data_IF_747092049313
#
_entry.id   IF_747092049313
#
_cell.length_a   1.000
_cell.length_b   1.000
_cell.length_c   1.000
_cell.angle_alpha   90.00
_cell.angle_beta   90.00
_cell.angle_gamma   90.00
#
_symmetry.space_group_name_H-M   'P 1'
#
loop_
_entity.id
_entity.type
_entity.pdbx_description
1 polymer ?
#
# COMPACT_ATOMS: atom_id res chain seq x y z
N UNK A 1 -18.30 10.40 -2.10
CA UNK A 1 -16.80 10.58 -2.22
C UNK A 1 -17.05 11.98 -2.49
N UNK A 2 -16.02 12.38 -1.69
CA UNK A 2 -15.49 14.01 -1.15
C UNK A 2 -14.31 14.03 -1.80
N UNK A 3 -14.36 15.24 -3.19
CA UNK A 3 -13.48 15.69 -4.30
C UNK A 3 -12.81 17.06 -3.99
N UNK A 4 -11.19 17.44 -4.29
CA UNK A 4 -10.97 18.61 -4.03
C UNK A 4 -10.10 18.65 -5.60
N UNK A 5 -9.79 19.75 -5.97
CA UNK A 5 -8.92 20.51 -6.77
C UNK A 5 -7.59 20.93 -6.54
N UNK A 6 -6.57 20.89 -6.14
CA UNK A 6 -5.47 21.89 -5.83
C UNK A 6 -4.74 21.81 -7.24
N UNK A 7 -4.25 23.09 -7.12
CA UNK A 7 -3.23 23.76 -8.35
C UNK A 7 -2.26 24.48 -7.66
N UNK A 8 -1.00 24.29 -8.40
CA UNK A 8 0.55 24.61 -8.11
C UNK A 8 0.68 24.84 -6.50
N UNK A 9 0.95 26.15 -5.87
CA UNK A 9 1.47 26.26 -4.71
C UNK A 9 0.40 25.75 -3.37
N UNK A 10 -0.98 25.19 -3.62
CA UNK A 10 -1.74 24.76 -2.92
C UNK A 10 -1.23 23.05 -2.87
N UNK A 11 -1.73 22.37 -4.20
CA UNK A 11 -0.96 21.06 -4.67
C UNK A 11 0.76 20.98 -3.77
N UNK A 12 1.34 21.88 -4.31
CA UNK A 12 2.86 21.89 -3.48
C UNK A 12 2.65 21.52 -2.33
N UNK A 13 1.72 22.60 -1.24
CA UNK A 13 1.49 22.24 0.52
C UNK A 13 1.05 21.18 0.59
N UNK A 14 -0.09 20.41 0.47
CA UNK A 14 -0.80 19.12 0.18
C UNK A 14 0.50 17.79 0.09
N UNK A 15 1.15 17.80 -1.08
CA UNK A 15 2.71 16.74 -0.89
C UNK A 15 3.23 16.79 -0.24
N UNK A 16 3.70 18.08 -0.07
CA UNK A 16 4.90 18.13 1.58
C UNK A 16 4.45 18.21 2.85
N UNK A 17 2.88 18.31 3.13
CA UNK A 17 2.67 17.59 4.74
C UNK A 17 2.52 16.41 4.72
N UNK A 18 1.75 15.75 3.43
CA UNK A 18 2.09 13.96 3.29
C UNK A 18 2.94 13.42 3.54
N UNK A 19 4.22 13.94 2.91
CA UNK A 19 5.91 13.49 3.24
C UNK A 19 6.00 13.30 3.90
N UNK A 20 5.83 14.85 4.88
CA UNK A 20 6.11 15.18 6.26
C UNK A 20 5.54 13.87 7.38
N UNK A 21 4.07 13.62 6.98
CA UNK A 21 3.33 12.59 7.74
C UNK A 21 4.15 11.02 7.56
N UNK A 22 4.53 10.97 6.35
CA UNK A 22 4.87 9.45 6.05
C UNK A 22 6.05 9.65 7.04
N UNK A 23 7.27 10.41 6.91
CA UNK A 23 8.13 10.89 7.71
C UNK A 23 8.43 10.63 9.00
N UNK A 24 7.09 11.19 9.65
CA UNK A 24 7.18 10.86 11.17
C UNK A 24 6.23 9.65 11.13
N UNK A 25 5.21 8.81 10.33
CA UNK A 25 4.99 7.48 10.79
C UNK A 25 6.58 6.25 10.58
N UNK A 26 6.69 6.08 11.95
CA UNK A 26 7.75 5.12 12.34
C UNK A 26 7.02 3.45 11.76
N UNK A 27 5.93 3.47 11.68
CA UNK A 27 5.56 2.06 11.51
C UNK A 27 5.88 1.63 9.68
N UNK A 28 5.80 2.45 8.74
CA UNK A 28 6.49 2.87 7.81
C UNK A 28 8.09 2.50 7.44
N UNK A 29 8.50 3.37 8.12
CA UNK A 29 10.35 3.00 8.57
C UNK A 29 10.73 1.33 8.93
N UNK A 30 9.96 1.13 10.13
CA UNK A 30 10.36 -0.11 10.98
C UNK A 30 9.66 -1.62 9.56
N UNK A 31 8.57 -1.18 8.53
CA UNK A 31 8.22 -2.17 7.75
C UNK A 31 9.78 -2.04 6.90
N UNK A 32 10.22 -1.16 6.14
CA UNK A 32 11.32 -1.19 5.45
C UNK A 32 12.46 -1.70 6.02
N UNK A 33 12.47 -1.56 7.00
CA UNK A 33 13.77 -1.83 8.30
C UNK A 33 13.50 -3.78 8.15
N UNK A 34 12.33 -4.35 8.19
CA UNK A 34 12.28 -5.15 8.65
C UNK A 34 12.23 -6.35 7.61
N UNK A 35 11.78 -5.36 6.37
CA UNK A 35 11.81 -6.13 4.91
C UNK A 35 13.45 -6.38 4.35
N UNK A 36 14.37 -5.80 4.98
CA UNK A 36 15.99 -5.98 4.33
C UNK A 36 16.15 -4.88 3.31
N UNK A 37 14.81 -4.09 2.82
CA UNK A 37 14.85 -3.73 1.62
C UNK A 37 15.59 -2.13 2.26
N UNK A 38 15.65 -1.47 3.41
CA UNK A 38 16.82 -0.53 3.46
C UNK A 38 16.78 -0.26 4.71
N UNK A 39 17.61 0.77 5.76
CA UNK A 39 17.29 0.50 7.32
C UNK A 39 16.59 2.30 7.51
N UNK A 40 16.46 2.19 8.42
CA UNK A 40 15.36 2.81 8.74
C UNK A 40 15.58 4.72 8.95
N UNK A 41 17.00 4.94 8.89
CA UNK A 41 18.47 5.98 8.58
C UNK A 41 17.92 6.50 6.66
N UNK A 42 18.52 5.44 6.49
CA UNK A 42 18.07 5.54 4.96
C UNK A 42 16.56 5.53 4.27
N UNK A 43 16.07 5.53 4.74
CA UNK A 43 14.50 5.69 4.59
C UNK A 43 14.38 7.21 4.91
N UNK A 44 14.91 7.53 6.00
CA UNK A 44 14.66 8.82 6.75
C UNK A 44 15.40 10.04 5.73
N UNK A 45 16.87 9.42 5.89
CA UNK A 45 17.45 10.38 4.50
C UNK A 45 16.72 10.35 3.28
N UNK A 46 16.41 9.52 2.51
CA UNK A 46 15.34 9.69 1.07
C UNK A 46 14.52 10.14 1.45
N UNK A 47 13.39 10.06 2.79
CA UNK A 47 12.83 10.92 2.53
C UNK A 47 12.92 12.98 2.71
N UNK A 48 13.91 12.83 3.43
CA UNK A 48 14.45 13.98 3.72
C UNK A 48 15.10 14.83 2.13
N UNK A 49 15.23 14.17 1.37
CA UNK A 49 15.94 14.37 0.66
C UNK A 49 14.67 14.78 -0.63
N UNK A 50 13.55 13.81 -0.48
CA UNK A 50 12.53 14.06 -1.45
C UNK A 50 11.89 15.48 -0.67
N UNK A 51 11.78 15.72 0.42
CA UNK A 51 10.93 16.88 1.05
C UNK A 51 11.74 18.03 0.10
N UNK A 52 13.40 17.94 0.45
CA UNK A 52 14.02 18.71 -0.21
C UNK A 52 14.31 19.58 -1.27
N UNK A 53 14.05 18.25 -2.13
CA UNK A 53 13.70 18.38 -3.57
C UNK A 53 12.11 19.28 -4.10
N UNK A 54 11.55 18.79 -2.99
CA UNK A 54 9.78 18.67 -3.73
C UNK A 54 10.01 20.65 -3.29
N UNK A 55 10.83 21.20 -1.79
CA UNK A 55 10.58 22.30 -1.95
C UNK A 55 11.27 22.86 -3.25
N UNK A 56 12.25 22.95 -3.57
CA UNK A 56 12.99 23.89 -4.31
C UNK A 56 12.02 23.19 -6.07
N UNK A 57 11.12 22.47 -5.91
CA UNK A 57 10.39 22.46 -7.08
C UNK A 57 8.96 23.61 -7.17
N UNK A 58 9.39 23.97 -8.44
CA UNK A 58 7.98 24.95 -8.79
C UNK A 58 6.67 24.36 -9.78
N UNK A 59 5.41 23.97 -8.83
CA UNK A 59 4.45 23.20 -9.53
C UNK A 59 3.49 24.14 -10.11
N UNK A 60 3.31 23.84 -11.00
CA UNK A 60 2.54 24.69 -12.57
C UNK A 60 0.94 23.64 -12.38
N UNK A 61 1.61 22.38 -12.42
CA UNK A 61 0.32 21.06 -12.66
C UNK A 61 -1.32 21.15 -11.72
N UNK A 62 -1.97 20.62 -11.71
CA UNK A 62 -3.25 20.28 -10.81
C UNK A 62 -3.44 19.16 -11.13
N UNK A 63 -3.55 18.61 -9.39
CA UNK A 63 -4.21 17.23 -9.04
C UNK A 63 -5.45 17.40 -8.49
N UNK A 64 -6.59 16.41 -8.83
CA UNK A 64 -7.78 16.52 -8.11
C UNK A 64 -8.00 14.99 -7.54
N UNK A 65 -8.09 15.45 -6.07
CA UNK A 65 -8.10 14.54 -5.28
C UNK A 65 -9.45 13.92 -4.60
N UNK A 66 -9.67 12.76 -4.66
CA UNK A 66 -10.99 11.92 -4.43
C UNK A 66 -10.98 10.78 -3.70
N UNK A 67 -11.85 11.31 -2.04
CA UNK A 67 -11.63 10.42 -0.90
C UNK A 67 -12.81 10.06 -0.92
N UNK A 68 -12.92 8.04 -0.73
CA UNK A 68 -13.96 7.34 -1.27
C UNK A 68 -14.38 7.24 0.63
N UNK A 69 -15.26 7.92 0.95
CA UNK A 69 -16.06 8.02 2.54
C UNK A 69 -17.42 6.64 2.88
N UNK A 70 -17.13 5.88 3.31
CA UNK A 70 -17.97 4.83 3.80
C UNK A 70 -19.80 6.04 4.84
N UNK A 71 -20.64 5.41 4.98
CA UNK A 71 -21.92 5.83 5.81
C UNK A 71 -21.31 6.25 6.83
N UNK A 72 -19.90 5.75 7.86
CA UNK A 72 -19.69 5.45 9.02
C UNK A 72 -18.55 6.86 9.26
N UNK A 73 -18.30 7.75 8.21
CA UNK A 73 -17.38 7.93 7.90
C UNK A 73 -15.95 7.99 7.69
N UNK A 74 -15.48 6.30 7.81
CA UNK A 74 -14.26 6.02 7.46
C UNK A 74 -14.14 5.80 6.19
N UNK A 75 -12.79 6.65 5.82
CA UNK A 75 -12.17 6.35 4.36
C UNK A 75 -11.84 5.23 3.85
N UNK A 76 -12.65 5.10 2.88
CA UNK A 76 -12.03 3.85 2.39
C UNK A 76 -11.16 3.53 0.60
N UNK A 77 -10.77 4.63 0.45
CA UNK A 77 -10.27 4.88 -0.70
C UNK A 77 -9.88 6.32 -1.06
N UNK A 78 -8.91 6.39 -1.92
CA UNK A 78 -8.45 7.68 -2.32
C UNK A 78 -8.02 7.71 -3.92
N UNK A 79 -8.06 8.18 -4.51
CA UNK A 79 -7.39 8.68 -5.71
C UNK A 79 -7.12 9.81 -6.17
N UNK A 80 -6.03 9.54 -6.91
CA UNK A 80 -5.34 11.22 -7.55
C UNK A 80 -5.32 11.25 -8.72
N UNK A 81 -5.59 12.10 -9.08
CA UNK A 81 -5.90 12.29 -11.30
C UNK A 81 -5.78 13.54 -11.91
N UNK A 82 -5.57 13.37 -13.12
CA UNK A 82 -5.20 14.75 -13.95
C UNK A 82 -6.78 15.31 -13.61
N UNK A 83 -6.85 16.78 -13.68
CA UNK A 83 -8.36 17.22 -13.44
C UNK A 83 -8.74 17.15 -15.01
N UNK A 84 -8.04 16.83 -16.20
CA UNK A 84 -8.06 17.48 -17.47
C UNK A 84 -8.19 15.81 -18.28
N UNK A 85 -7.64 14.88 -17.47
CA UNK A 85 -7.78 13.64 -17.62
C UNK A 85 -8.26 12.87 -16.94
N UNK A 86 -9.40 12.58 -16.53
CA UNK A 86 -10.51 11.81 -15.80
C UNK A 86 -10.04 10.49 -16.03
N UNK A 87 -9.69 9.44 -17.02
CA UNK A 87 -9.59 8.47 -16.79
C UNK A 87 -8.25 8.38 -16.30
N UNK A 88 -6.77 8.84 -16.42
CA UNK A 88 -5.78 8.60 -15.85
C UNK A 88 -5.52 9.30 -14.64
N UNK A 89 -5.25 8.10 -13.58
CA UNK A 89 -5.09 8.01 -12.22
C UNK A 89 -3.23 8.19 -11.96
N UNK A 90 -2.82 9.29 -11.13
CA UNK A 90 -1.48 9.09 -10.81
C UNK A 90 -1.54 7.87 -9.41
N UNK A 91 -2.68 7.82 -8.65
CA UNK A 91 -2.73 7.40 -7.59
C UNK A 91 -3.88 6.21 -7.37
N UNK A 92 -4.30 5.49 -7.13
CA UNK A 92 -5.52 4.68 -6.49
C UNK A 92 -5.54 3.30 -5.51
N UNK A 93 -6.15 3.74 -4.49
CA UNK A 93 -5.91 3.00 -3.14
C UNK A 93 -7.65 2.57 -2.62
N UNK A 94 -7.69 1.87 -2.61
CA UNK A 94 -9.44 1.48 -1.73
C UNK A 94 -9.02 -0.19 -1.13
N UNK A 95 -9.68 0.33 -0.39
CA UNK A 95 -9.97 -1.23 1.12
C UNK A 95 -11.43 -0.94 1.41
N UNK A 96 -11.48 -2.20 1.20
CA UNK A 96 -13.10 -2.34 1.75
C UNK A 96 -12.87 -4.28 2.69
N UNK A 97 -14.64 -3.72 3.43
CA UNK A 97 -14.68 -4.94 3.55
C UNK A 97 -16.18 -5.23 3.23
N UNK A 98 -16.49 -6.75 2.70
CA UNK A 98 -18.20 -7.04 3.21
C UNK A 98 -18.36 -7.96 3.76
N UNK A 99 -18.80 -8.46 5.04
CA UNK A 99 -19.28 -8.99 5.65
C UNK A 99 -17.76 -9.87 6.15
N UNK A 100 -17.41 -10.79 5.28
CA UNK A 100 -15.92 -11.44 6.26
C UNK A 100 -14.42 -11.67 4.65
N UNK A 101 -15.23 -11.06 3.90
CA UNK A 101 -14.09 -10.79 2.83
C UNK A 101 -13.47 -8.95 3.11
N UNK A 102 -12.39 -9.11 2.64
CA UNK A 102 -11.39 -7.78 2.51
C UNK A 102 -10.85 -7.70 1.38
N UNK A 103 -11.71 -6.66 0.62
CA UNK A 103 -10.55 -6.21 -0.83
C UNK A 103 -9.61 -5.51 -0.46
N UNK A 104 -8.35 -5.31 -1.20
CA UNK A 104 -8.15 -4.39 -1.16
C UNK A 104 -7.25 -4.30 -3.03
N UNK A 105 -7.15 -2.91 -3.35
CA UNK A 105 -6.79 -2.52 -4.39
C UNK A 105 -5.39 -0.91 -4.16
N UNK A 106 -4.57 -1.25 -4.74
CA UNK A 106 -3.67 0.02 -5.19
C UNK A 106 -3.35 -0.04 -6.37
N UNK A 107 -2.52 1.00 -6.81
CA UNK A 107 -2.46 1.47 -8.59
C UNK A 107 -1.85 2.69 -8.12
N UNK A 108 -0.47 2.58 -8.71
CA UNK A 108 0.56 3.64 -8.62
C UNK A 108 1.72 3.55 -10.08
N UNK A 109 1.55 4.60 -10.91
CA UNK A 109 2.31 4.25 -12.31
C UNK A 109 2.89 3.15 -12.84
N UNK A 110 1.93 2.39 -12.90
CA UNK A 110 2.33 1.09 -13.96
C UNK A 110 2.07 -0.10 -12.52
N UNK A 111 2.10 0.41 -10.61
CA UNK A 111 2.36 -1.13 -10.44
C UNK A 111 1.13 -1.20 -9.73
N UNK A 112 0.05 -1.88 -10.14
CA UNK A 112 -0.92 -2.41 -9.75
C UNK A 112 -1.12 -3.99 -8.19
N UNK A 113 -1.35 -3.42 -7.58
CA UNK A 113 -1.75 -4.63 -6.43
C UNK A 113 -2.95 -4.72 -5.95
N UNK A 114 -4.13 -5.98 -5.79
CA UNK A 114 -5.21 -6.36 -5.84
C UNK A 114 -5.32 -8.07 -5.30
N UNK A 115 -6.47 -7.68 -4.64
CA UNK A 115 -6.37 -8.73 -4.30
C UNK A 115 -7.82 -8.80 -3.16
N UNK A 116 -8.43 -10.13 -2.60
CA UNK A 116 -9.56 -10.30 -2.12
C UNK A 116 -9.28 -11.05 -0.67
N UNK A 117 -9.35 -10.70 0.20
CA UNK A 117 -9.04 -11.81 1.52
C UNK A 117 -10.33 -12.27 1.89
N UNK A 118 -10.59 -13.71 2.48
CA UNK A 118 -11.70 -14.05 3.35
C UNK A 118 -11.29 -14.10 4.53
N UNK A 119 -11.74 -13.56 5.81
CA UNK A 119 -11.79 -13.72 7.35
C UNK A 119 -12.05 -15.12 7.47
N UNK A 120 -11.47 -15.94 8.07
CA UNK A 120 -11.31 -17.04 8.99
C UNK A 120 -11.76 -16.74 10.54
N UNK A 121 -11.67 -18.14 10.79
CA UNK A 121 -11.61 -18.63 12.32
C UNK A 121 -10.26 -17.74 13.24
N UNK A 122 -10.63 -16.95 14.13
CA UNK A 122 -9.55 -16.35 14.97
C UNK A 122 -8.69 -15.37 14.57
N UNK A 123 -9.28 -14.78 13.36
CA UNK A 123 -8.43 -13.41 12.60
C UNK A 123 -7.64 -14.01 11.91
N UNK A 124 -7.90 -14.87 11.08
CA UNK A 124 -6.83 -15.34 10.19
C UNK A 124 -7.46 -15.21 8.49
N UNK A 125 -6.40 -15.17 7.76
CA UNK A 125 -6.97 -14.31 6.66
C UNK A 125 -6.64 -15.46 5.75
N UNK A 126 -7.54 -15.57 4.38
CA UNK A 126 -6.81 -16.51 3.29
C UNK A 126 -7.57 -15.72 2.08
N UNK A 127 -6.72 -16.04 1.25
CA UNK A 127 -6.87 -15.75 -0.07
C UNK A 127 -5.65 -15.36 -0.96
N UNK A 128 -6.20 -14.22 -2.20
CA UNK A 128 -5.02 -14.13 -3.02
C UNK A 128 -4.94 -12.52 -3.29
N UNK A 129 -3.46 -12.09 -3.08
CA UNK A 129 -2.88 -10.69 -3.75
C UNK A 129 -2.12 -10.94 -4.65
N UNK A 130 -2.63 -10.25 -5.87
CA UNK A 130 -1.77 -10.39 -6.98
C UNK A 130 -1.29 -8.61 -7.29
N UNK A 131 0.37 -8.52 -6.98
CA UNK A 131 1.11 -7.25 -7.71
C UNK A 131 1.74 -7.94 -8.95
N UNK A 132 1.14 -6.44 -10.01
CA UNK A 132 1.61 -6.82 -11.25
C UNK A 132 2.62 -4.92 -11.72
N UNK A 133 3.83 -5.34 -12.24
CA UNK A 133 4.32 -4.03 -12.95
C UNK A 133 4.51 -4.47 -14.12
N UNK A 134 4.04 -3.72 -15.25
CA UNK A 134 4.03 -4.07 -16.75
C UNK A 134 3.76 -5.32 -17.11
N UNK A 135 4.80 -5.98 -17.53
CA UNK A 135 4.43 -7.37 -18.41
C UNK A 135 4.54 -8.20 -17.17
N UNK A 136 4.59 -7.92 -15.52
CA UNK A 136 5.39 -9.11 -15.06
C UNK A 136 4.54 -9.06 -13.84
N UNK A 137 3.89 -10.14 -13.29
CA UNK A 137 2.96 -10.49 -12.19
C UNK A 137 3.41 -11.28 -11.04
N UNK A 138 2.75 -11.12 -10.13
CA UNK A 138 3.36 -11.74 -8.57
C UNK A 138 1.77 -11.92 -7.54
N UNK A 139 1.73 -13.61 -7.93
CA UNK A 139 1.03 -13.72 -6.91
C UNK A 139 0.95 -14.98 -5.89
N UNK A 140 0.61 -13.88 -4.69
CA UNK A 140 0.44 -13.87 -3.41
C UNK A 140 -0.85 -14.99 -3.20
N UNK A 141 -0.38 -15.83 -2.32
CA UNK A 141 -1.68 -17.01 -2.26
C UNK A 141 -1.30 -17.02 -0.92
N UNK A 142 -2.76 -16.67 0.47
CA UNK A 142 -2.16 -16.96 1.59
C UNK A 142 -3.39 -18.14 2.51
N UNK A 143 -3.07 -19.02 3.11
CA UNK A 143 -3.93 -19.69 4.15
C UNK A 143 -3.42 -19.15 5.20
N UNK A 144 -4.97 -19.12 6.30
CA UNK A 144 -4.64 -18.75 7.36
C UNK A 144 -3.44 -17.78 7.80
N UNK A 145 -3.42 -17.24 6.97
CA UNK A 145 -2.53 -16.31 7.67
C UNK A 145 -3.06 -15.32 8.61
N UNK A 146 -2.53 -14.87 9.79
CA UNK A 146 -2.60 -14.16 10.93
C UNK A 146 -1.37 -13.50 11.66
N UNK A 147 -1.49 -12.10 11.72
CA UNK A 147 -0.12 -11.64 12.14
C UNK A 147 -0.63 -11.41 13.64
N UNK A 148 0.63 -12.33 14.49
CA UNK A 148 0.33 -12.52 16.07
C UNK A 148 0.71 -11.64 16.79
N UNK A 149 2.15 -10.68 16.33
CA UNK A 149 2.42 -9.18 16.86
C UNK A 149 2.57 -8.75 15.74
N UNK A 150 2.22 -7.30 16.08
CA UNK A 150 1.91 -6.58 14.72
C UNK A 150 3.28 -5.58 15.18
N UNK A 151 3.55 -5.35 16.46
CA UNK A 151 5.13 -4.44 17.08
C UNK A 151 6.39 -5.38 16.38
N UNK A 152 5.82 -6.62 16.23
CA UNK A 152 7.36 -8.06 16.03
C UNK A 152 7.27 -7.96 14.63
N UNK A 153 5.86 -7.75 14.22
CA UNK A 153 6.09 -8.56 12.72
C UNK A 153 6.03 -9.72 12.77
N UNK A 154 5.19 -10.38 13.63
CA UNK A 154 5.23 -11.96 13.70
C UNK A 154 4.40 -12.29 13.12
N UNK A 155 4.13 -13.42 12.02
CA UNK A 155 2.90 -13.76 11.77
C UNK A 155 3.05 -15.75 11.60
N UNK A 156 1.62 -16.12 11.29
CA UNK A 156 1.87 -17.24 11.30
C UNK A 156 0.65 -17.52 10.08
N UNK A 157 1.02 -19.20 9.18
CA UNK A 157 -0.01 -19.25 8.53
C UNK A 157 0.86 -19.63 7.29
N UNK A 158 0.56 -19.93 5.61
CA UNK A 158 1.05 -19.88 4.45
C UNK A 158 0.47 -19.05 3.91
N UNK A 159 2.39 -18.85 3.04
CA UNK A 159 2.42 -17.94 1.86
C UNK A 159 2.95 -18.38 1.09
N UNK A 160 1.98 -18.83 -0.65
CA UNK A 160 2.94 -19.14 -1.50
C UNK A 160 2.84 -18.46 -2.91
N UNK A 161 4.55 -17.87 -3.06
CA UNK A 161 4.47 -16.77 -4.09
C UNK A 161 4.48 -17.39 -5.38
N UNK A 162 4.16 -17.25 -6.70
CA UNK A 162 4.02 -17.63 -8.02
C UNK A 162 4.20 -16.19 -8.58
N UNK A 163 4.86 -16.73 -9.98
CA UNK A 163 4.64 -15.87 -11.34
C UNK A 163 3.97 -16.34 -12.24
N UNK A 164 3.46 -15.98 -13.50
CA UNK A 164 3.29 -16.30 -14.85
C UNK A 164 4.08 -17.34 -15.43
N UNK A 165 5.24 -17.40 -15.24
CA UNK A 165 6.19 -18.09 -15.58
C UNK A 165 6.64 -19.33 -14.86
N UNK A 166 6.54 -19.04 -13.36
CA UNK A 166 7.03 -20.49 -12.43
C UNK A 166 5.56 -20.19 -11.39
N UNK A 167 4.84 -21.25 -11.45
CA UNK A 167 3.82 -21.85 -10.29
C UNK A 167 4.62 -22.21 -9.03
N UNK A 168 4.07 -21.74 -8.12
CA UNK A 168 4.93 -22.15 -6.62
C UNK A 168 6.67 -21.79 -6.64
N UNK A 169 7.09 -20.94 -6.98
CA UNK A 169 8.38 -20.16 -6.96
C UNK A 169 8.93 -20.89 -5.59
N UNK A 170 8.03 -20.30 -4.68
CA UNK A 170 8.02 -20.53 -3.01
C UNK A 170 7.17 -20.62 -2.36
N UNK A 171 7.23 -21.72 -1.05
CA UNK A 171 5.84 -21.82 -0.04
C UNK A 171 6.85 -21.07 1.02
N UNK A 172 6.37 -20.27 1.67
CA UNK A 172 6.98 -20.18 3.34
C UNK A 172 5.76 -20.28 4.50
N UNK A 173 5.88 -21.46 5.22
CA UNK A 173 5.27 -21.68 6.26
C UNK A 173 5.92 -21.28 7.71
N UNK A 174 4.70 -20.37 8.56
CA UNK A 174 5.15 -19.56 9.81
C UNK A 174 4.55 -20.24 11.01
N UNK A 175 4.90 -19.89 12.22
CA UNK A 175 4.09 -20.89 13.18
C UNK A 175 3.74 -19.70 14.04
N UNK A 176 3.16 -19.46 14.74
CA UNK A 176 2.24 -18.57 15.69
C UNK A 176 3.46 -18.15 16.44
N UNK A 177 4.86 -18.45 16.09
CA UNK A 177 5.92 -17.82 16.92
C UNK A 177 6.70 -16.95 16.32
N UNK A 178 6.60 -16.56 15.15
CA UNK A 178 6.85 -16.16 13.71
C UNK A 178 8.25 -16.65 13.43
N UNK A 179 8.75 -18.15 13.61
CA UNK A 179 9.41 -18.63 13.15
C UNK A 179 9.37 -19.39 11.75
N UNK A 180 10.26 -19.38 11.31
CA UNK A 180 10.09 -20.31 9.85
C UNK A 180 10.24 -21.64 10.18
N UNK A 181 9.67 -22.72 9.92
CA UNK A 181 9.85 -24.01 9.42
C UNK A 181 10.94 -24.62 8.19
#
# INVERSE_FOLDING_TARGET
ALEATYQGDELKEVVKELLEEVKEDRTISHYFAASDLMTEDEFQSNLQEALDNWNDTTVTESATVTLYVDPTGTIRGCRIADPDDADSSLLECYAGKDGKQVGVYFDVSGLNVSGVLSEGSKDTYSGTITAALENHSILLDLEDFKIVDDKRGYCSGSLTASTDDEPNLFTLSLDSDGKSQ
#
